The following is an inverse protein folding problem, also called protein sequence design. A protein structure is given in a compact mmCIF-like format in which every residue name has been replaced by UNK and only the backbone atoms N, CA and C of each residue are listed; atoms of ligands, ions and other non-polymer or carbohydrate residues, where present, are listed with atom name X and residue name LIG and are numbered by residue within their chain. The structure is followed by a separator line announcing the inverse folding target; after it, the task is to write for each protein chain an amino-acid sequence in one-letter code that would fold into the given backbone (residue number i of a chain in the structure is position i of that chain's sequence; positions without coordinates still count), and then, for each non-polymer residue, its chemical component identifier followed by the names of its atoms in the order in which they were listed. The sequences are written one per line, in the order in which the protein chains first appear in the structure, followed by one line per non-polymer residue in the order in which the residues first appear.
data_IF_182764850747
#
_entry.id   IF_182764850747
#
_cell.length_a   1.000
_cell.length_b   1.000
_cell.length_c   1.000
_cell.angle_alpha   90.00
_cell.angle_beta   90.00
_cell.angle_gamma   90.00
#
_symmetry.space_group_name_H-M   'P 1'
#
loop_
_entity.id
_entity.type
_entity.pdbx_description
1 polymer ?
#
# COMPACT_ATOMS: atom_id res chain seq x y z
N UNK A 1 33.60 -45.53 5.52
CA UNK A 1 34.19 -44.42 6.51
C UNK A 1 35.20 -43.82 6.07
N UNK A 2 34.66 -42.42 6.30
CA UNK A 2 35.45 -40.88 5.94
C UNK A 2 36.38 -40.80 4.78
N UNK A 3 36.29 -39.78 4.10
CA UNK A 3 37.19 -39.28 3.55
C UNK A 3 36.45 -37.16 2.94
N UNK A 4 36.93 -36.90 3.46
CA UNK A 4 36.79 -35.11 3.19
C UNK A 4 38.16 -34.68 3.19
N UNK A 5 38.18 -34.14 1.48
CA UNK A 5 38.58 -33.07 1.44
C UNK A 5 38.25 -32.15 0.53
N UNK A 6 38.63 -31.08 1.03
CA UNK A 6 38.44 -29.69 0.64
C UNK A 6 38.89 -29.06 -0.19
N UNK A 7 38.25 -28.63 -2.00
CA UNK A 7 38.36 -27.58 -2.77
C UNK A 7 37.52 -26.98 -3.06
N UNK A 8 37.97 -25.59 -3.13
CA UNK A 8 37.17 -24.21 -3.63
C UNK A 8 37.48 -24.25 -5.51
N UNK A 9 36.75 -23.79 -5.63
CA UNK A 9 36.65 -23.31 -7.28
C UNK A 9 35.18 -22.58 -7.44
N UNK A 10 35.30 -20.91 -7.67
CA UNK A 10 35.80 -20.02 -8.63
C UNK A 10 35.12 -20.47 -10.09
N UNK A 11 34.37 -19.42 -10.61
CA UNK A 11 33.68 -19.07 -12.00
C UNK A 11 34.21 -20.32 -12.94
N UNK A 12 33.60 -20.43 -14.03
CA UNK A 12 33.74 -20.44 -15.36
C UNK A 12 32.40 -19.90 -15.97
N UNK A 13 32.84 -19.10 -17.17
CA UNK A 13 31.54 -18.65 -17.80
C UNK A 13 31.61 -19.80 -19.17
N UNK A 14 30.03 -20.48 -19.31
CA UNK A 14 30.46 -20.75 -20.70
C UNK A 14 29.42 -20.45 -21.39
N UNK A 15 29.63 -19.33 -22.39
CA UNK A 15 28.44 -18.94 -24.00
C UNK A 15 27.92 -20.16 -24.37
N UNK A 16 26.46 -20.33 -24.39
CA UNK A 16 26.03 -20.79 -25.59
C UNK A 16 24.48 -19.61 -26.01
N UNK A 17 24.97 -19.73 -27.40
CA UNK A 17 24.83 -18.01 -28.00
C UNK A 17 22.95 -18.19 -27.98
N UNK A 18 22.56 -16.83 -28.17
CA UNK A 18 21.17 -15.87 -28.19
C UNK A 18 20.87 -16.38 -29.72
N UNK A 19 19.63 -16.67 -29.43
CA UNK A 19 19.24 -16.35 -31.26
C UNK A 19 18.00 -15.28 -31.01
N UNK A 20 18.46 -13.76 -30.55
CA UNK A 20 17.83 -12.52 -30.55
C UNK A 20 18.55 -11.44 -30.80
N UNK A 21 18.69 -11.33 -32.69
CA UNK A 21 18.89 -9.92 -32.99
C UNK A 21 17.71 -8.93 -33.24
N UNK A 22 17.72 -8.15 -32.25
CA UNK A 22 16.99 -6.46 -32.73
C UNK A 22 15.82 -6.62 -31.38
N UNK A 23 15.92 -5.57 -30.53
CA UNK A 23 15.99 -4.79 -29.59
C UNK A 23 16.80 -4.50 -28.35
N UNK A 24 17.14 -3.41 -28.37
CA UNK A 24 18.46 -2.85 -26.77
C UNK A 24 17.52 -3.28 -25.81
N UNK A 25 18.36 -3.47 -24.89
CA UNK A 25 17.54 -4.09 -23.49
C UNK A 25 17.02 -3.12 -22.60
N UNK A 26 17.33 -1.76 -23.18
CA UNK A 26 16.73 -0.27 -22.48
C UNK A 26 15.43 -0.42 -22.70
N UNK A 27 15.02 -0.81 -24.21
CA UNK A 27 13.62 -0.85 -24.89
C UNK A 27 12.61 -1.65 -23.77
N UNK A 28 12.85 -3.01 -23.54
CA UNK A 28 12.31 -3.94 -22.65
C UNK A 28 12.45 -3.31 -21.57
N UNK A 29 13.31 -2.55 -21.06
CA UNK A 29 12.91 -2.02 -19.61
C UNK A 29 12.21 -0.89 -19.34
N UNK A 30 12.03 -0.07 -20.77
CA UNK A 30 10.84 1.10 -20.46
C UNK A 30 9.51 0.57 -20.82
N UNK A 31 9.65 -0.54 -21.78
CA UNK A 31 7.95 -0.99 -21.74
C UNK A 31 7.76 -1.66 -20.49
N UNK A 32 8.29 -2.16 -19.72
CA UNK A 32 7.80 -2.55 -18.30
C UNK A 32 8.01 -1.91 -17.45
N UNK A 33 8.58 -0.53 -17.30
CA UNK A 33 8.89 0.78 -16.59
C UNK A 33 7.47 1.27 -16.98
N UNK A 34 6.87 1.31 -17.90
CA UNK A 34 5.64 1.76 -18.40
C UNK A 34 4.63 0.67 -17.91
N UNK A 35 4.27 -0.23 -18.02
CA UNK A 35 3.50 -1.16 -17.65
C UNK A 35 3.70 -1.37 -15.57
N UNK A 36 4.63 -1.20 -15.67
CA UNK A 36 4.13 -1.36 -13.63
C UNK A 36 3.83 0.31 -12.79
N UNK A 37 3.28 0.72 -11.72
CA UNK A 37 3.19 1.62 -11.16
C UNK A 37 4.29 2.54 -11.14
N UNK A 38 4.08 3.79 -11.73
CA UNK A 38 5.20 5.04 -11.67
C UNK A 38 6.02 4.82 -10.81
N UNK A 39 7.41 4.75 -10.51
CA UNK A 39 8.67 4.51 -9.24
C UNK A 39 8.80 5.64 -9.26
N UNK A 40 8.30 6.80 -8.47
CA UNK A 40 8.63 8.28 -8.43
C UNK A 40 9.57 8.41 -7.91
N UNK A 41 10.38 9.36 -8.39
CA UNK A 41 12.16 9.98 -7.50
C UNK A 41 11.87 10.30 -6.64
N UNK A 42 10.40 10.79 -5.92
CA UNK A 42 10.34 11.26 -4.86
C UNK A 42 9.35 10.24 -4.04
N UNK A 43 10.35 9.76 -2.72
CA UNK A 43 9.56 8.94 -1.89
C UNK A 43 9.07 9.50 -0.79
N UNK A 44 8.63 10.89 -0.71
CA UNK A 44 7.86 12.00 -0.13
C UNK A 44 7.00 12.85 -0.52
N UNK A 45 5.93 12.69 -1.55
CA UNK A 45 4.99 13.52 -1.89
C UNK A 45 4.30 13.95 -0.77
N UNK A 46 4.23 15.46 -0.92
CA UNK A 46 3.00 16.44 0.17
C UNK A 46 1.79 15.98 -0.12
N UNK A 47 1.13 16.01 1.21
CA UNK A 47 -0.70 15.57 1.04
C UNK A 47 -1.55 17.06 0.42
N UNK A 48 -2.27 16.52 -0.22
CA UNK A 48 -3.25 18.11 -0.52
C UNK A 48 -4.18 17.08 -0.70
N UNK A 49 -5.70 17.98 0.08
CA UNK A 49 -6.88 17.54 -0.11
C UNK A 49 -7.18 17.09 -1.28
N UNK A 50 -8.53 16.43 -1.75
CA UNK A 50 -9.09 15.32 -2.44
C UNK A 50 -7.77 15.16 -4.11
N UNK A 51 -6.45 14.47 -3.08
CA UNK A 51 -5.85 14.11 -4.34
C UNK A 51 -5.67 12.56 -4.03
N UNK A 52 -5.44 12.06 -4.58
CA UNK A 52 -5.04 10.41 -4.59
C UNK A 52 -3.23 9.94 -3.85
N UNK A 53 -3.50 8.61 -3.22
CA UNK A 53 -1.69 8.37 -2.78
C UNK A 53 -1.49 6.56 -2.48
N UNK A 54 -0.37 6.41 -3.11
CA UNK A 54 0.24 4.80 -2.71
C UNK A 54 0.98 5.30 -1.64
N UNK A 55 0.55 4.80 -0.57
CA UNK A 55 1.46 4.44 0.82
C UNK A 55 1.82 3.08 1.08
N UNK A 56 2.87 3.41 1.30
CA UNK A 56 3.53 1.78 1.95
C UNK A 56 4.09 2.21 3.08
N UNK A 57 4.03 0.89 4.00
CA UNK A 57 4.29 0.96 5.36
C UNK A 57 5.01 -0.88 5.20
N UNK A 58 6.27 -0.18 5.30
CA UNK A 58 7.39 -1.05 4.93
C UNK A 58 8.27 -1.55 6.27
N UNK A 59 8.35 -3.02 6.81
CA UNK A 59 9.32 -3.26 7.51
C UNK A 59 10.51 -2.96 7.68
N UNK A 60 11.31 -2.82 9.02
CA UNK A 60 12.55 -2.51 8.91
C UNK A 60 13.58 -4.20 8.76
N UNK A 61 14.34 -4.08 8.20
CA UNK A 61 15.33 -5.38 7.76
C UNK A 61 14.06 -6.78 7.30
N UNK A 62 13.13 -6.34 7.04
CA UNK A 62 12.29 -7.46 6.42
C UNK A 62 11.73 -8.08 7.64
N UNK A 63 10.97 -7.49 8.73
CA UNK A 63 10.34 -8.01 10.14
C UNK A 63 9.18 -8.52 9.86
N UNK A 64 8.79 -9.29 10.05
CA UNK A 64 7.13 -10.16 9.73
C UNK A 64 6.38 -9.11 10.98
N UNK A 65 5.49 -8.27 9.89
CA UNK A 65 4.66 -7.60 10.62
C UNK A 65 2.98 -7.84 11.15
N UNK A 66 2.64 -8.83 10.29
CA UNK A 66 1.51 -9.54 10.82
C UNK A 66 1.71 -11.03 10.92
N UNK A 67 1.65 -11.41 12.37
CA UNK A 67 1.61 -12.93 13.13
C UNK A 67 0.88 -13.78 12.47
N UNK A 68 -0.43 -13.47 13.03
CA UNK A 68 -1.96 -14.00 12.95
C UNK A 68 -2.90 -13.11 12.18
N UNK A 69 -4.21 -13.75 12.58
CA UNK A 69 -5.46 -13.20 11.91
C UNK A 69 -5.65 -12.00 12.48
N UNK A 70 -5.40 -12.32 14.16
CA UNK A 70 -5.87 -10.99 15.28
C UNK A 70 -5.24 -9.90 14.87
N UNK A 71 -3.79 -10.07 14.47
CA UNK A 71 -2.93 -8.63 14.69
C UNK A 71 -3.55 -8.16 12.94
N UNK A 72 -3.53 -8.94 11.93
CA UNK A 72 -4.06 -8.42 10.50
C UNK A 72 -5.14 -7.20 10.53
N UNK A 73 -6.86 -7.97 11.58
CA UNK A 73 -7.40 -6.59 12.19
C UNK A 73 -6.91 -5.79 12.85
N UNK A 74 -6.55 -6.54 13.63
CA UNK A 74 -6.11 -4.80 15.11
C UNK A 74 -5.09 -3.78 13.99
N UNK A 75 -4.50 -4.30 12.80
CA UNK A 75 -3.78 -3.34 12.29
C UNK A 75 -4.50 -2.40 11.17
N UNK A 76 -5.64 -3.16 10.83
CA UNK A 76 -7.02 -2.41 9.99
C UNK A 76 -7.72 -1.48 11.38
N UNK A 77 -8.58 -1.70 12.10
CA UNK A 77 -8.65 -1.32 13.10
C UNK A 77 -8.36 -0.27 13.54
N UNK A 78 -6.97 -0.47 13.66
CA UNK A 78 -6.03 0.98 14.14
C UNK A 78 -5.51 1.88 12.89
N UNK A 79 -5.75 1.97 11.75
CA UNK A 79 -5.63 2.39 10.41
C UNK A 79 -6.91 2.94 10.46
N UNK A 80 -8.08 1.91 10.13
CA UNK A 80 -9.33 3.08 10.27
C UNK A 80 -9.63 3.87 11.17
N UNK A 81 -9.14 4.03 12.75
CA UNK A 81 -9.66 4.57 13.74
C UNK A 81 -8.72 5.88 13.65
N UNK A 82 -7.68 6.05 13.37
CA UNK A 82 -6.62 7.52 13.05
C UNK A 82 -7.11 7.80 12.05
N UNK A 83 -7.35 6.97 10.33
CA UNK A 83 -7.02 7.69 9.40
C UNK A 83 -7.78 7.95 8.84
N UNK A 84 -9.49 7.38 9.00
CA UNK A 84 -10.52 7.98 8.63
C UNK A 84 -11.33 9.10 8.91
N UNK A 85 -11.25 10.04 9.62
CA UNK A 85 -11.16 11.05 10.08
C UNK A 85 -10.43 12.11 8.83
N UNK A 86 -9.41 11.84 8.09
CA UNK A 86 -8.92 12.68 7.32
C UNK A 86 -8.63 11.94 5.89
N UNK A 87 -8.71 10.37 5.48
CA UNK A 87 -8.66 10.07 4.18
C UNK A 87 -9.56 8.63 4.21
N UNK A 88 -9.93 8.40 3.20
CA UNK A 88 -10.71 7.01 2.91
C UNK A 88 -9.39 6.52 2.31
N UNK A 89 -9.80 4.64 2.31
CA UNK A 89 -9.30 3.88 1.84
C UNK A 89 -9.52 3.49 0.27
N UNK A 90 -9.34 3.63 -0.65
CA UNK A 90 -9.54 2.83 -2.03
C UNK A 90 -9.29 1.72 -2.11
N UNK A 91 -8.05 0.96 -1.96
CA UNK A 91 -7.51 -0.02 -1.33
C UNK A 91 -6.11 -0.11 -0.44
N UNK A 92 -6.22 -1.88 -0.70
CA UNK A 92 -5.07 -2.30 0.28
C UNK A 92 -4.93 -3.75 -0.06
N UNK A 93 -3.58 -3.86 0.69
CA UNK A 93 -2.99 -5.51 0.70
C UNK A 93 -2.29 -5.67 1.70
N UNK A 94 -2.30 -6.52 2.46
CA UNK A 94 -1.37 -6.58 3.54
C UNK A 94 -0.40 -7.76 2.94
N UNK A 95 0.84 -8.19 3.14
CA UNK A 95 1.75 -8.83 3.15
C UNK A 95 3.09 -9.22 4.18
N UNK A 96 3.48 -10.18 4.26
CA UNK A 96 4.15 -10.68 5.55
C UNK A 96 5.23 -9.68 5.92
N UNK A 97 5.72 -8.14 5.61
CA UNK A 97 6.65 -7.70 5.81
C UNK A 97 6.18 -6.19 5.94
N UNK A 98 5.03 -6.26 4.56
CA UNK A 98 4.91 -4.87 4.36
C UNK A 98 3.23 -4.60 3.97
N UNK A 99 2.76 -3.63 3.77
CA UNK A 99 1.55 -3.13 3.48
C UNK A 99 1.18 -2.15 3.05
N UNK A 100 0.48 -1.93 1.41
CA UNK A 100 -0.04 -1.08 0.11
C UNK A 100 -1.33 -0.63 0.54
N UNK A 101 -1.57 0.61 0.54
CA UNK A 101 -2.38 1.35 0.24
C UNK A 101 -2.65 2.28 -0.61
N UNK A 102 -3.95 2.62 -1.32
CA UNK A 102 -4.79 3.45 -1.99
C UNK A 102 -5.25 4.31 -1.55
N UNK A 103 -4.98 5.48 -1.56
CA UNK A 103 -5.78 6.20 0.01
C UNK A 103 -6.41 7.96 -1.07
N UNK A 104 -7.36 8.29 -0.55
CA UNK A 104 -7.84 9.77 -1.02
C UNK A 104 -8.32 10.46 0.16
N UNK A 105 -7.07 12.10 0.27
CA UNK A 105 -7.18 12.20 1.49
C UNK A 105 -8.71 13.29 1.23
N UNK A 106 -9.33 13.46 2.10
CA UNK A 106 -10.37 14.10 2.20
C UNK A 106 -10.26 15.55 1.61
N UNK A 107 -11.31 16.10 1.39
CA UNK A 107 -11.70 18.02 1.08
C UNK A 107 -11.57 18.25 2.63
N UNK A 108 -11.04 19.41 2.87
CA UNK A 108 -10.89 20.24 4.03
C UNK A 108 -12.15 20.02 4.90
N UNK A 109 -13.40 20.40 4.19
CA UNK A 109 -14.47 20.54 4.86
C UNK A 109 -14.98 18.96 5.07
N UNK A 110 -14.90 17.72 4.48
CA UNK A 110 -14.72 16.69 5.14
C UNK A 110 -14.18 16.35 6.20
N UNK A 111 -13.03 16.67 5.99
CA UNK A 111 -12.11 16.56 7.09
C UNK A 111 -12.29 17.37 8.85
N UNK A 112 -12.67 18.67 7.87
CA UNK A 112 -13.32 19.21 9.46
C UNK A 112 -14.45 18.72 10.10
N UNK A 113 -15.61 18.47 9.24
CA UNK A 113 -16.89 17.65 9.57
C UNK A 113 -16.08 16.31 10.80
N UNK A 114 -15.46 15.65 10.07
CA UNK A 114 -14.68 14.24 11.09
C UNK A 114 -13.95 14.71 12.20
N UNK A 115 -13.44 15.69 12.04
CA UNK A 115 -12.75 16.17 13.43
C UNK A 115 -13.66 16.93 14.49
N UNK A 116 -14.59 17.78 14.33
CA UNK A 116 -15.86 17.78 14.81
C UNK A 116 -16.13 16.97 15.86
N UNK A 117 -16.37 15.61 14.85
CA UNK A 117 -17.32 14.53 16.01
C UNK A 117 -16.05 13.85 17.26
N UNK A 118 -14.82 14.75 16.94
CA UNK A 118 -13.63 13.81 17.91
C UNK A 118 -13.69 14.70 19.18
N UNK A 119 -14.45 14.32 20.59
CA UNK A 119 -14.00 14.78 22.00
C UNK A 119 -12.80 15.62 22.21
N UNK A 120 -12.79 16.79 22.51
CA UNK A 120 -11.44 17.46 22.34
C UNK A 120 -10.27 17.01 23.36
N UNK A 121 -10.43 16.35 24.29
CA UNK A 121 -9.23 15.44 25.11
C UNK A 121 -8.59 14.81 24.21
N UNK A 122 -9.51 14.17 22.96
CA UNK A 122 -8.67 13.33 22.10
C UNK A 122 -7.74 14.06 21.24
N UNK A 123 -8.31 15.48 20.58
CA UNK A 123 -7.86 16.23 19.47
C UNK A 123 -6.33 16.70 20.03
N UNK A 124 -5.27 16.08 18.62
CA UNK A 124 -4.23 16.30 18.84
C UNK A 124 -3.84 17.97 18.49
N UNK A 125 -2.57 18.67 18.66
CA UNK A 125 -1.82 19.76 18.36
C UNK A 125 -2.02 19.90 17.16
N UNK A 126 -2.18 18.93 15.76
CA UNK A 126 -1.95 19.17 14.59
C UNK A 126 -3.91 19.21 14.02
N UNK A 127 -4.33 18.49 14.52
CA UNK A 127 -5.77 18.58 14.63
C UNK A 127 -6.41 19.62 14.86
N UNK A 128 -6.16 20.36 16.36
CA UNK A 128 -6.60 21.84 16.93
C UNK A 128 -5.93 23.20 15.50
N UNK A 129 -4.58 23.20 15.55
CA UNK A 129 -4.08 23.82 14.55
C UNK A 129 -5.21 24.10 12.94
N UNK A 130 -5.34 22.66 12.57
CA UNK A 130 -6.33 22.72 11.48
C UNK A 130 -7.73 23.23 11.52
N UNK A 131 -8.26 22.84 12.49
CA UNK A 131 -9.49 23.24 12.91
C UNK A 131 -9.57 24.62 12.97
N UNK A 132 -8.11 25.34 13.53
CA UNK A 132 -8.20 26.73 13.88
C UNK A 132 -8.01 27.55 12.57
N UNK A 133 -7.30 26.68 11.76
CA UNK A 133 -6.70 27.72 9.95
C UNK A 133 -7.03 26.57 9.50
N UNK A 134 -7.79 26.46 8.48
CA UNK A 134 -8.05 24.99 7.63
C UNK A 134 -7.69 25.65 6.06
N UNK A 135 -7.44 26.69 6.23
CA UNK A 135 -7.15 27.22 4.67
C UNK A 135 -5.37 27.20 4.43
N UNK A 136 -4.88 27.06 5.35
CA UNK A 136 -3.87 26.76 5.74
C UNK A 136 -2.92 25.87 5.39
N UNK A 137 -2.52 25.90 3.88
CA UNK A 137 -1.91 24.62 3.16
C UNK A 137 -1.16 23.80 3.67
N UNK A 138 -0.49 24.36 4.07
CA UNK A 138 0.96 23.51 5.23
C UNK A 138 0.26 22.73 6.84
N UNK A 139 -0.60 22.68 6.97
CA UNK A 139 -1.66 21.99 8.42
C UNK A 139 -2.48 20.60 7.72
N UNK A 140 -2.41 20.39 6.02
CA UNK A 140 -2.51 19.39 5.55
C UNK A 140 -1.56 18.31 5.80
N UNK A 141 -0.31 18.46 5.26
CA UNK A 141 0.85 17.48 5.70
C UNK A 141 1.24 17.53 6.61
N UNK A 142 1.13 18.24 7.51
CA UNK A 142 1.52 18.42 9.16
C UNK A 142 0.10 16.96 9.72
N UNK A 143 -0.77 17.66 9.63
CA UNK A 143 -2.42 16.50 10.20
C UNK A 143 -1.94 15.34 9.31
N UNK A 144 -2.32 15.16 8.53
CA UNK A 144 -2.15 13.50 7.63
C UNK A 144 -1.18 12.67 8.20
N UNK A 145 0.09 13.36 8.33
CA UNK A 145 1.64 12.76 9.03
C UNK A 145 1.49 12.46 10.02
N UNK A 146 1.01 13.26 10.98
CA UNK A 146 0.49 13.12 12.34
C UNK A 146 0.02 11.71 12.84
N UNK A 147 -1.38 11.79 11.64
CA UNK A 147 -2.63 10.54 12.06
C UNK A 147 -1.67 9.38 11.83
N UNK A 148 -1.03 9.64 10.78
CA UNK A 148 -0.74 8.20 10.12
C UNK A 148 0.63 7.77 11.38
N UNK A 149 1.48 8.91 11.54
CA UNK A 149 2.53 8.28 12.71
C UNK A 149 1.76 7.80 14.31
N UNK A 150 0.62 8.59 14.60
CA UNK A 150 -0.27 7.44 15.66
C UNK A 150 -0.44 6.67 15.12
N UNK A 151 -1.03 6.26 14.47
CA UNK A 151 -1.38 4.98 14.03
C UNK A 151 -0.70 3.84 14.18
N UNK A 152 1.16 4.33 13.34
CA UNK A 152 2.10 3.37 13.09
C UNK A 152 2.21 3.15 14.45
N UNK A 153 2.67 4.33 15.56
CA UNK A 153 2.87 4.05 16.65
C UNK A 153 2.26 3.23 17.75
N UNK A 154 0.95 3.50 17.91
CA UNK A 154 -0.38 2.92 17.99
C UNK A 154 -0.59 0.95 18.36
N UNK A 155 0.08 0.79 16.69
CA UNK A 155 0.32 -0.88 16.00
C UNK A 155 1.75 -1.21 16.55
N UNK A 156 2.66 -0.60 16.74
CA UNK A 156 4.26 -0.79 17.27
C UNK A 156 4.06 -1.22 18.03
N UNK A 157 3.52 -0.69 19.54
CA UNK A 157 2.88 -0.68 20.51
C UNK A 157 2.57 -1.98 20.99
N UNK A 158 1.28 -2.49 20.32
CA UNK A 158 0.42 -3.85 20.55
C UNK A 158 1.06 -4.47 20.23
N UNK A 159 1.71 -4.64 18.93
CA UNK A 159 2.59 -5.62 18.73
C UNK A 159 4.18 -5.77 19.40
N UNK A 160 4.52 -4.95 19.41
CA UNK A 160 5.41 -5.27 20.81
C UNK A 160 5.69 -5.85 21.89
N UNK A 161 4.26 -5.14 22.43
CA UNK A 161 3.22 -5.71 23.64
C UNK A 161 3.12 -7.53 23.64
N UNK A 162 2.70 -7.99 22.34
CA UNK A 162 2.44 -8.76 21.86
C UNK A 162 3.69 -9.75 22.13
N UNK A 163 4.36 -9.62 21.78
CA UNK A 163 5.80 -10.06 21.07
C UNK A 163 7.12 -10.28 22.25
N UNK A 164 6.20 -9.62 23.51
CA UNK A 164 7.69 -8.70 24.12
C UNK A 164 8.66 -8.66 23.79
N UNK A 165 8.85 -7.78 22.42
CA UNK A 165 9.55 -7.10 21.56
C UNK A 165 10.02 -5.65 22.24
N UNK A 166 11.20 -4.75 21.69
CA UNK A 166 11.09 -3.18 21.97
C UNK A 166 11.98 -3.31 20.59
N UNK A 167 11.57 -1.53 20.30
CA UNK A 167 12.15 -0.80 19.06
C UNK A 167 11.09 -0.85 18.42
N UNK A 168 11.45 0.30 17.18
CA UNK A 168 10.77 0.19 16.02
C UNK A 168 10.55 -0.81 15.01
N UNK A 169 9.76 -1.06 13.90
CA UNK A 169 8.94 -1.62 12.90
C UNK A 169 9.18 -1.52 11.88
N UNK A 170 9.05 -0.05 11.68
CA UNK A 170 8.08 0.27 10.28
C UNK A 170 9.68 1.42 10.00
N UNK A 171 9.87 1.22 8.62
CA UNK A 171 10.72 2.80 8.05
C UNK A 171 10.32 3.43 8.11
N UNK A 172 11.26 4.45 8.23
CA UNK A 172 11.23 5.76 8.44
C UNK A 172 12.21 6.54 7.53
N UNK A 173 11.47 7.72 6.11
CA UNK A 173 9.58 7.94 6.85
C UNK A 173 9.11 6.51 5.89
N UNK A 174 8.17 6.78 6.23
CA UNK A 174 7.17 5.99 5.35
C UNK A 174 7.01 6.20 4.07
N UNK A 175 6.60 5.92 2.81
CA UNK A 175 6.96 5.87 1.17
C UNK A 175 5.55 5.97 0.98
N UNK A 176 5.16 7.19 0.42
CA UNK A 176 4.03 8.07 -0.15
C UNK A 176 4.17 8.58 -1.56
N UNK A 177 3.46 8.23 -2.71
CA UNK A 177 3.42 8.42 -4.20
C UNK A 177 2.27 9.00 -4.25
N UNK A 178 2.33 10.40 -4.90
CA UNK A 178 0.91 10.85 -5.21
C UNK A 178 0.44 10.01 -6.75
N UNK A 179 -0.91 10.01 -6.77
CA UNK A 179 -1.76 9.76 -7.95
C UNK A 179 -2.00 10.52 -9.33
N UNK A 180 -2.00 10.17 -10.49
CA UNK A 180 -2.27 11.52 -11.38
C UNK A 180 -3.19 10.74 -12.05
N UNK A 181 -4.58 11.19 -12.00
CA UNK A 181 -5.45 11.08 -13.10
C UNK A 181 -6.12 9.71 -12.44
N UNK A 182 -7.15 9.45 -13.44
CA UNK A 182 -7.93 7.83 -13.35
C UNK A 182 -7.37 7.00 -13.62
N UNK A 183 -6.73 6.78 -14.90
CA UNK A 183 -5.81 5.57 -15.77
C UNK A 183 -4.77 5.43 -13.85
N UNK A 184 -4.05 5.68 -13.90
CA UNK A 184 -2.92 5.74 -12.85
C UNK A 184 -3.85 5.23 -11.64
N UNK A 185 -4.67 5.57 -11.26
CA UNK A 185 -5.37 5.34 -9.77
C UNK A 185 -6.04 3.91 -10.03
N UNK A 186 -6.73 3.76 -11.33
CA UNK A 186 -7.43 2.70 -11.85
C UNK A 186 -5.94 1.37 -11.92
N UNK A 187 -4.74 1.67 -12.27
CA UNK A 187 -4.19 0.89 -12.20
C UNK A 187 -3.25 0.49 -10.68
N UNK A 188 -3.41 1.46 -9.76
CA UNK A 188 -2.64 1.48 -8.69
C UNK A 188 -3.66 0.83 -7.66
N UNK A 189 -4.83 0.85 -7.89
CA UNK A 189 -5.80 -0.42 -7.15
C UNK A 189 -5.91 -1.55 -7.16
N UNK A 190 -5.75 -2.01 -8.93
CA UNK A 190 -5.55 -3.07 -9.80
C UNK A 190 -4.34 -3.70 -8.77
N UNK A 191 -3.42 -2.78 -9.23
CA UNK A 191 -1.99 -3.57 -8.51
C UNK A 191 -1.36 -3.75 -7.40
N UNK A 192 -2.28 -2.68 -6.19
CA UNK A 192 -2.44 -3.17 -4.80
C UNK A 192 -3.17 -4.25 -4.70
N UNK A 193 -4.50 -4.28 -5.01
CA UNK A 193 -5.12 -5.85 -5.17
C UNK A 193 -4.32 -7.36 -5.56
N UNK A 194 -3.26 -7.00 -6.63
CA UNK A 194 -2.68 -8.01 -7.27
C UNK A 194 -1.61 -8.42 -6.62
N UNK A 195 -1.02 -7.29 -5.69
CA UNK A 195 0.50 -7.25 -5.31
C UNK A 195 1.21 -8.72 -4.73
N UNK A 196 0.37 -9.77 -3.84
CA UNK A 196 0.45 -10.99 -3.66
C UNK A 196 0.94 -12.05 -4.73
N UNK A 197 0.15 -11.51 -5.71
CA UNK A 197 0.63 -12.78 -6.82
C UNK A 197 1.78 -12.18 -7.90
N UNK A 198 1.77 -10.84 -7.91
CA UNK A 198 2.69 -10.14 -8.21
C UNK A 198 4.56 -10.52 -7.56
N UNK A 199 4.27 -10.72 -6.24
CA UNK A 199 5.32 -11.40 -5.96
C UNK A 199 5.21 -12.69 -5.57
N UNK A 200 4.89 -13.72 -6.95
CA UNK A 200 4.71 -14.74 -6.20
C UNK A 200 4.29 -15.35 -5.11
N UNK A 201 3.73 -14.81 -3.95
CA UNK A 201 3.22 -15.06 -3.05
C UNK A 201 1.78 -16.48 -3.17
N UNK A 202 1.39 -16.02 -4.46
CA UNK A 202 -0.41 -16.70 -4.73
C UNK A 202 -0.36 -16.70 -5.84
N UNK A 203 -0.70 -17.95 -6.29
CA UNK A 203 -0.71 -18.10 -8.23
C UNK A 203 -1.94 -17.36 -8.92
N UNK A 204 -2.86 -17.18 -8.20
CA UNK A 204 -4.45 -15.77 -8.53
C UNK A 204 -4.30 -15.20 -7.00
N UNK A 205 -4.22 -14.04 -7.64
CA UNK A 205 -4.27 -12.71 -6.56
C UNK A 205 -5.81 -13.28 -5.96
N UNK A 206 -7.00 -13.69 -6.57
CA UNK A 206 -7.95 -14.47 -5.28
C UNK A 206 -7.72 -15.01 -4.09
N UNK A 207 -6.72 -15.26 -4.42
CA UNK A 207 -5.87 -16.55 -3.09
C UNK A 207 -5.49 -15.68 -1.77
N UNK A 208 -5.21 -14.44 -1.52
CA UNK A 208 -4.72 -13.48 -0.78
C UNK A 208 -5.77 -12.97 -0.26
N UNK A 209 -6.08 -13.73 1.03
CA UNK A 209 -7.20 -12.84 1.55
C UNK A 209 -7.47 -11.44 2.06
N UNK A 210 -6.03 -10.93 2.82
CA UNK A 210 -5.87 -9.92 2.78
C UNK A 210 -5.48 -8.83 1.74
N UNK A 211 -6.57 -8.47 1.32
CA UNK A 211 -6.78 -7.62 0.18
C UNK A 211 -7.81 -7.07 -0.19
N UNK A 212 -8.01 -5.42 -0.35
CA UNK A 212 -9.59 -4.52 -0.49
C UNK A 212 -10.37 -5.45 -1.70
N UNK A 213 -9.52 -6.40 -2.12
CA UNK A 213 -10.16 -7.08 -3.54
C UNK A 213 -12.07 -7.90 -3.26
N UNK A 214 -10.96 -8.42 -1.99
CA UNK A 214 -12.25 -9.38 -0.85
C UNK A 214 -13.31 -8.15 -0.75
N UNK A 215 -13.11 -7.13 0.30
CA UNK A 215 -14.34 -6.25 0.68
C UNK A 215 -14.70 -5.61 -0.21
N UNK A 216 -14.36 -5.63 -1.65
CA UNK A 216 -15.23 -4.73 -2.42
C UNK A 216 -15.90 -5.76 -2.93
N UNK A 217 -15.65 -6.71 -3.57
CA UNK A 217 -16.50 -8.52 -3.90
C UNK A 217 -17.76 -8.51 -3.19
N UNK A 218 -17.50 -8.75 -1.95
CA UNK A 218 -18.35 -9.09 -0.82
C UNK A 218 -19.33 -7.68 -0.30
N UNK A 219 -18.81 -6.74 -1.05
CA UNK A 219 -19.75 -5.39 -0.46
C UNK A 219 -19.89 -5.05 0.70
N UNK A 220 -18.79 -5.40 1.39
CA UNK A 220 -19.08 -5.25 2.91
C UNK A 220 -17.39 -4.52 3.83
N UNK A 221 -17.13 -3.45 3.91
CA UNK A 221 -15.79 -3.15 4.37
C UNK A 221 -16.07 -1.70 5.94
N UNK A 222 -15.60 -2.28 6.59
CA UNK A 222 -14.81 -0.87 7.87
C UNK A 222 -13.65 -0.48 7.04
N UNK A 223 -13.37 -0.67 6.23
CA UNK A 223 -11.60 0.37 5.39
C UNK A 223 -11.93 0.67 4.89
N UNK A 224 -12.78 -0.16 3.35
CA UNK A 224 -12.50 0.56 1.94
C UNK A 224 -14.01 1.55 2.13
N UNK A 225 -13.67 2.30 1.22
CA UNK A 225 -14.99 3.14 0.72
C UNK A 225 -15.59 2.68 -0.34
N UNK A 226 -16.36 1.71 -0.57
CA UNK A 226 -16.54 0.76 -1.26
C UNK A 226 -17.78 1.47 -2.38
N UNK A 227 -18.28 2.21 -1.49
CA UNK A 227 -19.40 3.65 -2.55
C UNK A 227 -18.52 4.43 -3.91
N UNK A 228 -17.25 4.63 -2.96
CA UNK A 228 -16.08 5.21 -3.75
C UNK A 228 -15.81 4.64 -4.61
N UNK A 229 -15.63 3.09 -4.74
CA UNK A 229 -14.91 2.37 -5.81
C UNK A 229 -15.92 2.31 -6.34
N UNK A 230 -17.46 1.95 -6.55
CA UNK A 230 -18.29 1.38 -7.04
C UNK A 230 -18.66 2.83 -8.22
N UNK A 231 -18.31 3.91 -7.46
CA UNK A 231 -18.62 4.81 -8.23
C UNK A 231 -17.72 5.16 -9.43
N UNK A 232 -16.13 4.74 -9.36
CA UNK A 232 -14.97 5.24 -9.52
C UNK A 232 -15.16 3.92 -10.98
N UNK A 233 -15.46 2.73 -10.65
CA UNK A 233 -15.37 1.54 -11.23
C UNK A 233 -16.85 0.98 -12.16
N UNK A 234 -17.90 2.11 -11.86
CA UNK A 234 -19.03 1.63 -12.52
C UNK A 234 -19.56 0.75 -12.09
N UNK A 235 -19.67 -0.25 -10.73
CA UNK A 235 -19.91 -0.77 -10.56
C UNK A 235 -18.98 -2.10 -9.77
N UNK A 236 -19.71 -3.16 -9.31
CA UNK A 236 -19.06 -4.16 -8.86
C UNK A 236 -18.08 -5.35 -9.72
N UNK A 237 -19.51 -5.56 -10.75
CA UNK A 237 -18.46 -6.28 -12.07
C UNK A 237 -17.76 -5.89 -12.56
N UNK A 238 -17.88 -4.44 -12.85
CA UNK A 238 -16.62 -3.71 -13.84
C UNK A 238 -15.45 -3.53 -12.93
N UNK A 239 -15.22 -3.91 -11.34
CA UNK A 239 -14.37 -4.10 -10.77
C UNK A 239 -13.37 -4.75 -11.16
N UNK A 240 -14.69 -6.38 -10.52
CA UNK A 240 -13.94 -7.48 -11.07
C UNK A 240 -13.35 -7.68 -12.60
N UNK A 241 -14.28 -7.14 -13.74
CA UNK A 241 -13.90 -7.49 -15.31
C UNK A 241 -12.65 -6.65 -15.19
N UNK A 242 -12.11 -5.73 -14.44
CA UNK A 242 -10.88 -4.87 -14.53
C UNK A 242 -9.73 -5.47 -14.44
N UNK A 243 -9.58 -6.07 -12.84
CA UNK A 243 -8.75 -6.87 -12.25
C UNK A 243 -8.25 -7.64 -13.15
N UNK A 244 -9.62 -8.85 -13.42
CA UNK A 244 -8.82 -9.67 -14.53
C UNK A 244 -8.43 -9.55 -15.64
N UNK A 245 -8.97 -8.60 -16.25
CA UNK A 245 -8.02 -8.07 -17.78
C UNK A 245 -6.74 -8.04 -17.69
N UNK A 246 -6.79 -7.04 -16.34
CA UNK A 246 -5.06 -6.40 -16.05
C UNK A 246 -4.18 -7.35 -15.30
N UNK A 247 -4.79 -7.76 -14.65
CA UNK A 247 -3.80 -9.16 -13.68
C UNK A 247 -3.65 -10.44 -15.02
N UNK A 248 -4.27 -10.47 -15.90
CA UNK A 248 -3.84 -11.40 -16.91
C UNK A 248 -2.91 -10.81 -17.70
N UNK A 249 -2.87 -9.50 -18.48
CA UNK A 249 -2.46 -8.80 -18.81
C UNK A 249 -0.83 -8.68 -18.39
N UNK A 250 -0.60 -8.61 -17.08
CA UNK A 250 0.68 -8.41 -16.25
C UNK A 250 1.55 -9.14 -15.83
N UNK A 251 0.52 -10.27 -15.55
CA UNK A 251 1.30 -11.12 -14.58
C UNK A 251 0.89 -13.08 -14.68
N UNK A 252 0.47 -12.92 -15.80
CA UNK A 252 0.79 -14.42 -16.62
C UNK A 252 1.56 -14.50 -16.83
N UNK A 253 3.03 -15.53 -16.26
CA UNK A 253 3.73 -15.51 -17.09
C UNK A 253 3.56 -16.38 -18.26
N UNK A 254 4.25 -16.53 -19.40
CA UNK A 254 4.40 -17.84 -20.54
C UNK A 254 4.72 -19.24 -19.92
N UNK A 255 3.17 -20.06 -20.03
CA UNK A 255 3.74 -21.48 -19.48
C UNK A 255 4.79 -22.18 -20.64
#
# INVERSE_FOLDING_TARGET
MFHDIHIHREYVNADGGSPFKGGSPSAFKEQFKQSNMPVSEQYKAPFYPGNSYHITFRSIDGLILFHDLENHDFFLQRFTYFLQPVLSCLAYCLLKNHAHFIVHINDRKNILDSLGFIVEEKKTMAMKKFINDPENEGLIDELVERQINNFMISYVNALNKALSRKGSLFQSPFRRVQIEGDAHLQQAIIYTNANAQKHGIVRDFKEHRYTSYHDVVADVSSVVDIAAIGRFFRGKEHFIKEHEIHVQRYYKGED
#
